data_IF_678040168785
#
_entry.id   IF_678040168785
#
_cell.length_a   1.000
_cell.length_b   1.000
_cell.length_c   1.000
_cell.angle_alpha   90.00
_cell.angle_beta   90.00
_cell.angle_gamma   90.00
#
_symmetry.space_group_name_H-M   'P 1'
#
loop_
_entity.id
_entity.type
_entity.pdbx_description
1 polymer ?
#
# COMPACT_ATOMS: atom_id res chain seq x y z
N UNK A 1 15.79 13.47 -25.86
CA UNK A 1 14.82 12.07 -26.03
C UNK A 1 14.69 10.88 -24.99
N UNK A 2 14.22 10.71 -24.16
CA UNK A 2 13.86 9.55 -23.16
C UNK A 2 14.23 8.63 -24.21
N UNK A 3 15.34 7.57 -23.34
CA UNK A 3 15.93 6.47 -23.90
C UNK A 3 14.56 5.38 -23.88
N UNK A 4 13.89 4.73 -25.05
CA UNK A 4 12.90 3.99 -25.38
C UNK A 4 12.82 2.09 -24.33
N UNK A 5 14.22 2.41 -24.12
CA UNK A 5 13.85 1.32 -22.97
C UNK A 5 13.47 1.62 -21.79
N UNK A 6 13.81 3.09 -21.19
CA UNK A 6 13.74 3.18 -19.57
C UNK A 6 12.17 3.55 -19.82
N UNK A 7 11.63 4.37 -20.64
CA UNK A 7 9.83 4.34 -21.03
C UNK A 7 8.69 3.37 -20.99
N UNK A 8 9.99 1.93 -21.65
CA UNK A 8 8.95 0.86 -21.14
C UNK A 8 9.68 0.31 -19.79
N UNK A 9 10.58 0.49 -19.29
CA UNK A 9 10.83 -0.34 -18.27
C UNK A 9 10.38 0.05 -16.81
N UNK A 10 10.42 1.67 -17.07
CA UNK A 10 9.66 2.41 -15.49
C UNK A 10 8.28 2.14 -15.30
N UNK A 11 7.57 1.46 -16.79
CA UNK A 11 6.06 1.67 -15.92
C UNK A 11 6.13 0.33 -15.94
N UNK A 12 6.57 -0.95 -16.26
CA UNK A 12 6.94 -2.13 -15.81
C UNK A 12 7.04 -2.55 -14.46
N UNK A 13 8.49 -1.84 -13.99
CA UNK A 13 9.18 -1.71 -12.87
C UNK A 13 7.50 -1.55 -11.93
N UNK A 14 7.02 -0.31 -11.73
CA UNK A 14 6.29 0.47 -11.28
C UNK A 14 4.93 -0.51 -11.42
N UNK A 15 4.28 -1.36 -12.05
CA UNK A 15 3.34 -2.18 -11.75
C UNK A 15 3.65 -3.85 -10.79
N UNK A 16 5.07 -4.07 -10.98
CA UNK A 16 5.73 -5.05 -10.13
C UNK A 16 5.55 -4.74 -8.71
N UNK A 17 6.30 -3.56 -8.70
CA UNK A 17 6.67 -3.14 -7.19
C UNK A 17 5.32 -2.70 -6.93
N UNK A 18 4.19 -2.07 -7.45
CA UNK A 18 2.73 -1.97 -6.82
C UNK A 18 2.13 -3.21 -6.83
N UNK A 19 2.37 -4.40 -7.39
CA UNK A 19 2.02 -5.89 -6.95
C UNK A 19 2.64 -6.28 -5.43
N UNK A 20 4.01 -5.96 -5.46
CA UNK A 20 4.92 -6.57 -3.95
C UNK A 20 4.38 -5.73 -2.55
N UNK A 21 4.11 -4.25 -3.13
CA UNK A 21 3.90 -3.09 -2.02
C UNK A 21 2.95 -3.46 -1.38
N UNK A 22 1.84 -3.75 -2.40
CA UNK A 22 0.70 -4.34 -1.66
C UNK A 22 0.43 -5.24 -0.89
N UNK A 23 1.45 -6.39 -1.05
CA UNK A 23 0.97 -7.50 -0.48
C UNK A 23 2.00 -7.45 0.67
N UNK A 24 3.33 -6.63 0.81
CA UNK A 24 3.68 -6.16 1.94
C UNK A 24 3.01 -5.38 3.19
N UNK A 25 2.65 -4.51 2.38
CA UNK A 25 1.56 -3.03 3.33
C UNK A 25 0.48 -4.29 3.84
N UNK A 26 -0.51 -5.67 2.94
CA UNK A 26 -1.36 -6.32 4.21
C UNK A 26 -0.56 -7.12 4.80
N UNK A 27 0.32 -7.89 4.67
CA UNK A 27 1.25 -9.06 5.77
C UNK A 27 2.12 -8.03 6.61
N UNK A 28 1.97 -6.89 6.52
CA UNK A 28 2.69 -5.79 7.07
C UNK A 28 1.73 -5.28 8.69
N UNK A 29 -0.10 -4.91 7.52
CA UNK A 29 -0.73 -4.81 8.65
C UNK A 29 -1.10 -6.06 9.36
N UNK A 30 -1.68 -6.79 9.26
CA UNK A 30 -1.91 -8.38 9.57
C UNK A 30 -0.62 -8.59 10.60
N UNK A 31 0.58 -8.63 10.48
CA UNK A 31 1.60 -8.59 12.06
C UNK A 31 1.93 -7.48 12.98
N UNK A 32 0.88 -6.38 12.59
CA UNK A 32 0.85 -5.33 13.72
C UNK A 32 -0.32 -5.23 14.39
N UNK A 33 -1.46 -5.73 13.89
CA UNK A 33 -2.57 -5.25 14.19
C UNK A 33 -3.49 -7.08 14.50
N UNK A 34 -3.01 -7.62 14.10
CA UNK A 34 -3.16 -9.49 14.20
C UNK A 34 -4.58 -9.38 13.24
N UNK A 35 -5.22 -8.34 12.59
CA UNK A 35 -6.37 -7.87 11.67
C UNK A 35 -6.52 -8.06 10.69
N UNK A 36 -6.58 -8.68 8.77
CA UNK A 36 -7.24 -8.06 7.66
C UNK A 36 -6.82 -7.11 7.42
N UNK A 37 -6.16 -6.48 6.72
CA UNK A 37 -5.50 -5.36 6.10
C UNK A 37 -6.94 -4.59 5.37
N UNK A 38 -7.44 -2.99 5.86
CA UNK A 38 -8.95 -2.10 5.61
C UNK A 38 -8.19 -2.19 3.82
N UNK A 39 -8.54 -3.07 3.18
CA UNK A 39 -8.23 -3.58 1.36
C UNK A 39 -9.61 -3.24 0.75
N UNK A 40 -9.88 -2.19 -0.55
CA UNK A 40 -11.24 -2.40 -1.08
C UNK A 40 -11.97 -3.91 -1.44
N UNK A 41 -11.29 -4.07 -1.57
CA UNK A 41 -11.30 -5.64 -1.83
C UNK A 41 -12.08 -6.43 -0.30
N UNK A 42 -12.05 -5.80 0.96
CA UNK A 42 -12.51 -6.34 2.42
C UNK A 42 -13.31 -5.66 2.67
N UNK A 43 -13.68 -4.36 2.14
CA UNK A 43 -14.25 -3.35 2.74
C UNK A 43 -15.66 -3.62 1.40
N UNK A 44 -15.86 -4.55 0.15
CA UNK A 44 -16.56 -4.56 -0.50
C UNK A 44 -17.41 -5.74 -0.24
N UNK A 45 -16.45 -6.44 0.63
CA UNK A 45 -17.02 -7.80 0.79
C UNK A 45 -18.44 -7.60 2.57
N UNK A 46 -16.86 -7.04 3.29
CA UNK A 46 -17.88 -6.78 4.49
C UNK A 46 -19.32 -6.13 4.22
N UNK A 47 -19.47 -4.58 3.29
CA UNK A 47 -20.35 -4.01 2.81
C UNK A 47 -21.71 -4.97 2.17
N UNK A 48 -21.01 -6.07 1.35
CA UNK A 48 -21.91 -6.55 0.90
C UNK A 48 -22.77 -7.56 2.28
N UNK A 49 -22.13 -8.41 2.90
CA UNK A 49 -22.63 -9.52 4.23
C UNK A 49 -23.19 -8.76 4.90
N UNK A 50 -23.05 -7.26 5.44
CA UNK A 50 -24.10 -6.50 5.91
C UNK A 50 -25.55 -5.88 5.16
N UNK A 51 -25.00 -5.59 4.08
CA UNK A 51 -26.34 -5.68 3.08
C UNK A 51 -27.49 -7.21 2.56
N UNK A 52 -26.48 -8.44 3.27
CA UNK A 52 -27.65 -9.57 3.11
C UNK A 52 -27.95 -9.61 4.35
N UNK A 53 -27.31 -9.29 6.20
CA UNK A 53 -27.84 -9.30 6.97
C UNK A 53 -28.87 -9.11 7.56
N UNK A 54 -28.49 -7.36 6.58
CA UNK A 54 -29.98 -6.52 7.03
C UNK A 54 -31.18 -6.87 6.15
N UNK A 55 -30.87 -7.26 4.67
CA UNK A 55 -32.27 -7.56 3.78
C UNK A 55 -32.43 -9.13 4.87
N UNK A 56 -31.65 -10.32 5.26
CA UNK A 56 -32.34 -11.02 5.93
C UNK A 56 -33.09 -10.80 7.34
N UNK A 57 -32.70 -9.46 8.16
CA UNK A 57 -33.57 -9.32 9.55
C UNK A 57 -35.00 -8.72 8.92
N UNK A 58 -34.65 -7.91 7.66
CA UNK A 58 -36.41 -8.01 7.54
C UNK A 58 -37.09 -8.77 6.68
N UNK A 59 -36.85 -9.66 6.33
CA UNK A 59 -37.47 -10.75 6.33
C UNK A 59 -37.68 -11.56 7.30
N UNK A 60 -36.87 -11.63 8.69
CA UNK A 60 -36.81 -12.06 9.95
C UNK A 60 -38.41 -11.21 10.67
N UNK A 61 -38.67 -10.00 9.81
CA UNK A 61 -39.68 -9.61 10.62
C UNK A 61 -39.23 -8.32 11.93
N UNK A 62 -37.75 -8.14 11.79
CA UNK A 62 -36.92 -7.25 13.10
C UNK A 62 -37.36 -6.03 12.70
N UNK A 63 -37.21 -5.44 14.02
CA UNK A 63 -37.55 -3.72 14.34
C UNK A 63 -36.86 -2.45 13.43
N UNK A 64 -36.91 -1.63 12.70
CA UNK A 64 -36.04 -0.85 12.02
C UNK A 64 -34.59 -0.40 13.15
N UNK A 65 -34.92 -1.13 14.54
CA UNK A 65 -34.03 -0.26 15.39
C UNK A 65 -32.89 -1.42 15.54
N UNK A 66 -33.52 -2.72 15.17
CA UNK A 66 -32.46 -4.20 14.97
C UNK A 66 -31.38 -3.82 13.76
N UNK A 67 -32.61 -3.54 13.16
CA UNK A 67 -31.61 -3.40 11.61
C UNK A 67 -30.36 -2.03 11.05
N UNK A 68 -31.16 -0.95 11.86
CA UNK A 68 -29.98 -0.43 12.19
C UNK A 68 -28.68 -0.25 13.09
N UNK A 69 -28.96 -1.17 14.07
CA UNK A 69 -28.04 -1.54 14.62
C UNK A 69 -26.77 -2.91 13.91
N UNK A 70 -27.20 -3.05 13.06
CA UNK A 70 -26.06 -3.77 12.12
C UNK A 70 -25.18 -2.65 11.47
N UNK A 71 -24.28 -2.08 12.12
CA UNK A 71 -23.27 -1.17 12.48
C UNK A 71 -22.37 -1.66 10.77
N UNK A 72 -22.30 -0.53 9.58
CA UNK A 72 -20.85 -0.77 8.59
C UNK A 72 -19.89 -0.98 9.46
N UNK A 73 -18.87 -1.99 9.08
CA UNK A 73 -18.02 -2.09 9.72
C UNK A 73 -16.70 -0.79 9.26
N UNK A 74 -17.19 -0.16 8.27
CA UNK A 74 -16.25 1.45 8.24
C UNK A 74 -16.08 2.26 9.72
N UNK A 75 -17.36 1.96 10.42
CA UNK A 75 -17.22 2.51 11.02
C UNK A 75 -16.81 2.17 12.73
N UNK A 76 -16.16 0.47 12.76
CA UNK A 76 -15.43 0.14 13.69
C UNK A 76 -13.87 0.33 13.20
N UNK A 77 -13.91 0.73 12.94
CA UNK A 77 -11.89 0.08 11.99
C UNK A 77 -11.42 1.63 12.87
N UNK A 78 -10.47 1.66 13.85
CA UNK A 78 -9.71 2.78 14.89
C UNK A 78 -9.14 3.51 13.81
N UNK A 79 -9.48 4.63 13.70
CA UNK A 79 -8.83 6.17 12.62
C UNK A 79 -7.26 5.93 13.57
N UNK A 80 -7.45 5.68 14.99
CA UNK A 80 -5.76 5.94 15.33
C UNK A 80 -4.83 5.07 14.91
N UNK A 81 -5.29 3.88 14.53
CA UNK A 81 -4.47 2.27 13.41
C UNK A 81 -4.14 2.99 12.49
N UNK A 82 -4.91 3.27 11.63
CA UNK A 82 -4.61 3.78 10.27
C UNK A 82 -3.31 5.12 10.24
N UNK A 83 -3.84 6.30 11.25
CA UNK A 83 -2.71 7.05 11.34
C UNK A 83 -1.41 6.76 12.09
N UNK A 84 -1.46 5.76 12.45
CA UNK A 84 -0.19 5.25 13.19
C UNK A 84 0.39 4.11 11.97
N UNK A 85 -0.26 3.79 11.26
CA UNK A 85 0.55 2.87 10.46
C UNK A 85 0.85 3.82 9.26
N UNK A 86 0.28 4.62 9.16
CA UNK A 86 0.26 5.92 7.74
C UNK A 86 1.37 6.27 7.94
N UNK A 87 1.78 6.74 9.41
CA UNK A 87 3.15 7.77 10.02
C UNK A 87 4.19 6.74 10.20
N UNK A 88 4.11 5.43 10.46
CA UNK A 88 5.17 4.28 10.31
C UNK A 88 5.68 4.18 8.97
N UNK A 89 4.86 3.64 8.21
CA UNK A 89 4.98 3.78 6.57
C UNK A 89 5.28 4.56 6.18
N UNK A 90 4.90 6.27 6.64
CA UNK A 90 5.67 7.56 5.60
C UNK A 90 6.78 7.62 6.03
N UNK A 91 7.36 7.28 7.03
CA UNK A 91 8.93 7.25 7.63
C UNK A 91 9.74 6.16 6.73
N UNK A 92 9.23 5.31 6.96
CA UNK A 92 9.68 3.71 5.90
C UNK A 92 10.37 4.29 4.69
N UNK A 93 9.09 4.76 3.88
CA UNK A 93 9.08 5.15 2.75
C UNK A 93 9.96 6.11 2.15
N UNK A 94 10.13 7.24 3.14
CA UNK A 94 11.03 8.52 3.20
C UNK A 94 12.70 7.74 3.19
N UNK A 95 13.13 7.15 4.23
CA UNK A 95 14.56 5.98 4.25
C UNK A 95 14.43 5.46 2.99
N UNK A 96 13.20 4.44 2.41
CA UNK A 96 13.92 3.82 1.25
C UNK A 96 14.01 4.96 0.10
N UNK A 97 13.52 5.93 0.32
CA UNK A 97 13.82 6.89 -1.26
C UNK A 97 15.24 7.64 -1.02
N UNK A 98 15.66 8.22 0.36
CA UNK A 98 16.90 8.72 0.45
C UNK A 98 18.09 7.82 0.32
N UNK A 99 17.69 6.48 0.65
CA UNK A 99 18.50 4.95 0.11
C UNK A 99 18.53 4.61 -1.33
N UNK A 100 17.51 4.70 -1.96
CA UNK A 100 17.18 4.87 -3.15
C UNK A 100 18.16 5.93 -3.94
N UNK A 101 18.18 7.44 -3.54
CA UNK A 101 18.90 7.99 -4.43
C UNK A 101 20.73 8.01 -4.13
N UNK A 102 21.15 7.36 -3.50
CA UNK A 102 21.90 7.54 -2.67
C UNK A 102 22.90 6.21 -3.19
N UNK A 103 21.64 5.26 -3.43
CA UNK A 103 22.15 4.10 -4.09
C UNK A 103 22.15 4.48 -6.30
N UNK A 104 21.38 5.39 -6.32
CA UNK A 104 21.22 5.46 -7.84
C UNK A 104 22.56 6.46 -7.72
N UNK A 105 22.67 6.98 -7.43
CA UNK A 105 24.34 8.37 -7.18
C UNK A 105 25.42 7.65 -7.25
N UNK A 106 25.52 6.86 -6.33
CA UNK A 106 26.63 6.05 -6.10
C UNK A 106 27.06 5.11 -7.62
N UNK A 107 25.64 4.02 -8.21
CA UNK A 107 25.60 3.85 -9.14
C UNK A 107 26.00 4.62 -10.53
N UNK A 108 25.37 5.32 -10.81
CA UNK A 108 25.53 6.82 -11.70
C UNK A 108 27.33 6.64 -11.88
N UNK A 109 27.89 7.73 -10.22
CA UNK A 109 28.81 7.94 -10.49
C UNK A 109 29.77 6.95 -10.69
N UNK A 110 29.55 5.26 -10.38
CA UNK A 110 30.74 4.21 -10.98
C UNK A 110 30.18 3.94 -12.38
N UNK A 111 29.06 4.00 -12.95
CA UNK A 111 28.91 3.96 -14.44
C UNK A 111 29.80 5.40 -15.08
N UNK A 112 29.81 6.60 -14.98
CA UNK A 112 29.86 7.62 -15.44
C UNK A 112 31.44 8.56 -15.55
N UNK A 113 32.46 7.47 -14.33
CA UNK A 113 33.64 7.41 -13.79
C UNK A 113 34.33 7.14 -15.00
N UNK A 114 34.89 7.86 -16.08
CA UNK A 114 36.13 7.54 -16.90
C UNK A 114 37.19 7.41 -15.88
N UNK A 115 37.88 6.12 -16.37
CA UNK A 115 39.29 5.61 -15.51
C UNK A 115 40.16 6.93 -15.40
N UNK A 116 40.58 7.36 -14.65
CA UNK A 116 41.33 8.21 -14.22
C UNK A 116 42.61 7.95 -15.64
N UNK A 117 43.15 9.59 -16.27
CA UNK A 117 44.12 9.07 -17.52
C UNK A 117 45.01 9.51 -16.75
N UNK A 118 46.69 8.74 -16.96
CA UNK A 118 47.13 8.25 -16.34
C UNK A 118 48.10 10.08 -16.69
N UNK A 119 48.73 10.65 -15.99
CA UNK A 119 48.78 12.29 -16.30
C UNK A 119 50.18 12.19 -17.37
N UNK A 120 49.28 12.70 -18.87
CA UNK A 120 50.51 12.44 -19.67
C UNK A 120 51.36 14.10 -19.20
N UNK A 121 52.78 13.34 -18.89
CA UNK A 121 53.34 13.97 -17.95
C UNK A 121 54.11 15.48 -19.15
#
# INVERSE_FOLDING_TARGET
MANPLVSIIVPVAGIVAAQIGSKAAEAGWGAVFGEDAPTVKTQKAAQKDVAARRKQLKKDGASKAEIAAVKDPEDDQPLWKLLLWATISGVILQGLRVAARRGAKAGAERLTTRRPRPNRG
#
